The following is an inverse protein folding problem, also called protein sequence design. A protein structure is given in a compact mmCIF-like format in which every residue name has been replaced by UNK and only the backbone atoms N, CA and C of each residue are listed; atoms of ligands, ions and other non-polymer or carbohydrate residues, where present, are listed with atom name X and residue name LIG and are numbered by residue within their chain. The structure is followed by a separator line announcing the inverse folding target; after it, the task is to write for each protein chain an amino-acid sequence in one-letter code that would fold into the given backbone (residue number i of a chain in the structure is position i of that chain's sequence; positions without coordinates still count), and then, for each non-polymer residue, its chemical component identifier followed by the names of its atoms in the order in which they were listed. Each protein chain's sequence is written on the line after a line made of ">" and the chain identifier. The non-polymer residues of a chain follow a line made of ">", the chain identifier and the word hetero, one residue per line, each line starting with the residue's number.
data_IF_408386064510
#
_entry.id   IF_408386064510
#
_cell.length_a   1.000
_cell.length_b   1.000
_cell.length_c   1.000
_cell.angle_alpha   90.00
_cell.angle_beta   90.00
_cell.angle_gamma   90.00
#
_symmetry.space_group_name_H-M   'P 1'
#
loop_
_entity.id
_entity.type
_entity.pdbx_description
1 polymer ?
#
# COMPACT_ATOMS: atom_id res chain seq x y z
N UNK A 1 34.20 -39.25 -0.24
CA UNK A 1 33.97 -37.90 -0.65
C UNK A 1 35.06 -37.40 0.29
N UNK A 2 35.83 -37.03 -0.20
CA UNK A 2 37.12 -36.01 0.19
C UNK A 2 37.18 -34.77 0.60
N UNK A 3 37.65 -34.72 1.49
CA UNK A 3 38.00 -33.28 2.40
C UNK A 3 37.77 -32.27 1.52
N UNK A 4 38.38 -32.20 0.33
CA UNK A 4 38.46 -31.30 -1.03
C UNK A 4 36.76 -31.03 -1.16
N UNK A 5 36.10 -32.23 -2.00
CA UNK A 5 34.84 -32.07 -2.78
C UNK A 5 33.79 -31.55 -1.72
N UNK A 6 33.92 -31.44 -0.33
CA UNK A 6 32.88 -31.11 1.25
C UNK A 6 32.80 -29.57 1.12
N UNK A 7 34.61 -29.26 0.84
CA UNK A 7 34.73 -27.66 0.42
C UNK A 7 33.74 -26.72 -0.17
N UNK A 8 34.36 -27.92 -1.93
CA UNK A 8 33.97 -26.99 -2.74
C UNK A 8 32.35 -27.14 -2.97
N UNK A 9 31.64 -27.89 -2.30
CA UNK A 9 30.59 -28.10 -2.19
C UNK A 9 29.46 -26.79 -1.26
N UNK A 10 30.39 -26.30 -0.39
CA UNK A 10 29.86 -25.68 1.42
C UNK A 10 29.73 -24.13 0.41
N UNK A 11 31.10 -24.05 -0.82
CA UNK A 11 31.41 -22.45 -0.90
C UNK A 11 30.01 -22.29 -2.22
N UNK A 12 29.83 -23.82 -3.08
CA UNK A 12 28.55 -23.65 -4.11
C UNK A 12 27.08 -23.57 -3.51
N UNK A 13 27.01 -24.05 -2.53
CA UNK A 13 25.78 -23.25 -1.15
C UNK A 13 25.46 -21.88 -0.68
N UNK A 14 26.80 -21.44 -0.36
CA UNK A 14 27.00 -20.03 0.17
C UNK A 14 26.93 -18.92 -1.05
N UNK A 15 28.09 -19.14 -2.46
CA UNK A 15 27.60 -18.78 -3.44
C UNK A 15 26.09 -18.93 -3.69
N UNK A 16 25.27 -19.44 -3.88
CA UNK A 16 23.80 -19.82 -3.95
C UNK A 16 23.61 -18.84 -3.11
N UNK A 17 23.21 -19.29 -1.67
CA UNK A 17 22.96 -18.52 -0.56
C UNK A 17 23.05 -17.09 -1.12
N UNK A 18 23.83 -16.24 -1.20
CA UNK A 18 24.54 -14.87 -1.42
C UNK A 18 23.20 -14.16 -2.68
N UNK A 19 23.35 -15.14 -3.78
CA UNK A 19 22.55 -15.24 -4.97
C UNK A 19 20.93 -14.92 -4.61
N UNK A 20 20.59 -15.59 -3.85
CA UNK A 20 19.43 -15.99 -3.46
C UNK A 20 18.91 -14.43 -3.03
N UNK A 21 19.68 -13.86 -1.58
CA UNK A 21 19.78 -12.62 -1.09
C UNK A 21 19.88 -11.28 -1.95
N UNK A 22 20.64 -11.38 -2.81
CA UNK A 22 20.70 -10.48 -3.49
C UNK A 22 19.45 -10.28 -4.77
N UNK A 23 19.09 -11.50 -5.08
CA UNK A 23 17.60 -11.12 -5.77
C UNK A 23 16.32 -11.22 -5.07
N UNK A 24 16.32 -11.73 -3.69
CA UNK A 24 15.27 -10.89 -2.61
C UNK A 24 15.54 -9.46 -2.30
N UNK A 25 16.87 -8.97 -2.38
CA UNK A 25 16.74 -7.15 -2.14
C UNK A 25 16.39 -6.99 -3.37
N UNK A 26 16.61 -7.10 -4.32
CA UNK A 26 16.06 -6.60 -5.86
C UNK A 26 14.66 -6.49 -6.08
N UNK A 27 13.90 -7.17 -5.49
CA UNK A 27 12.67 -7.07 -5.21
C UNK A 27 12.13 -6.49 -4.08
N UNK A 28 12.38 -6.62 -2.83
CA UNK A 28 12.42 -5.58 -2.19
C UNK A 28 12.45 -4.19 -2.60
N UNK A 29 13.53 -3.15 -2.98
CA UNK A 29 13.77 -2.45 -3.87
C UNK A 29 12.63 -2.40 -4.78
N UNK A 30 12.64 -3.29 -6.09
CA UNK A 30 11.20 -2.72 -7.01
C UNK A 30 10.00 -2.52 -6.55
N UNK A 31 9.88 -2.99 -4.97
CA UNK A 31 8.09 -3.46 -4.46
C UNK A 31 8.18 -1.83 -4.05
N UNK A 32 9.49 -1.44 -3.30
CA UNK A 32 9.23 -0.19 -2.40
C UNK A 32 9.00 0.88 -3.60
N UNK A 33 9.98 1.03 -4.45
CA UNK A 33 9.94 1.90 -5.90
C UNK A 33 8.63 2.07 -6.34
N UNK A 34 7.55 0.71 -6.22
CA UNK A 34 6.22 0.91 -7.28
C UNK A 34 5.53 1.52 -6.01
N UNK A 35 5.72 0.85 -4.88
CA UNK A 35 4.66 1.41 -3.82
C UNK A 35 4.59 2.93 -3.67
N UNK A 36 5.99 3.56 -3.80
CA UNK A 36 6.52 5.22 -4.03
C UNK A 36 6.07 5.65 -5.07
N UNK A 37 6.15 5.26 -6.27
CA UNK A 37 5.38 5.85 -7.25
C UNK A 37 3.92 5.89 -7.40
N UNK A 38 3.19 4.78 -6.47
CA UNK A 38 1.30 4.42 -6.33
C UNK A 38 1.30 5.49 -5.44
N UNK A 39 2.32 5.85 -4.38
CA UNK A 39 2.02 6.83 -3.57
C UNK A 39 2.12 8.95 -3.69
N UNK A 40 3.35 8.86 -4.52
CA UNK A 40 3.28 9.80 -5.30
C UNK A 40 2.10 10.26 -6.96
N UNK A 41 1.81 9.36 -7.11
CA UNK A 41 0.55 9.50 -8.73
C UNK A 41 -0.01 9.72 -7.22
N UNK A 42 -1.13 9.66 -6.25
CA UNK A 42 -1.93 9.69 -5.46
C UNK A 42 -1.62 11.29 -5.10
N UNK A 43 -0.78 11.63 -4.36
CA UNK A 43 -0.35 13.06 -4.42
C UNK A 43 -0.85 13.59 -6.29
N UNK A 44 -0.23 13.51 -7.23
CA UNK A 44 -0.52 14.55 -8.05
C UNK A 44 -2.04 14.62 -8.18
N UNK A 45 -2.81 13.81 -7.52
CA UNK A 45 -4.45 13.67 -7.80
C UNK A 45 -4.70 14.69 -6.93
N UNK A 46 -3.98 14.73 -5.38
CA UNK A 46 -4.47 15.71 -4.60
C UNK A 46 -4.34 17.14 -5.31
N UNK A 47 -3.33 17.72 -6.53
CA UNK A 47 -3.31 19.18 -6.64
C UNK A 47 -3.99 18.87 -7.59
N UNK A 48 -4.83 18.29 -8.55
CA UNK A 48 -6.14 18.43 -9.44
C UNK A 48 -7.44 18.91 -8.75
N UNK A 49 -7.32 18.11 -7.40
CA UNK A 49 -8.56 18.19 -6.33
C UNK A 49 -8.30 19.95 -6.05
N UNK A 50 -7.67 19.99 -5.08
CA UNK A 50 -6.84 21.51 -4.73
C UNK A 50 -7.10 22.67 -5.70
N UNK A 51 -7.11 22.56 -7.06
CA UNK A 51 -7.81 23.25 -8.26
C UNK A 51 -9.18 23.42 -8.39
N UNK A 52 -9.42 21.89 -8.31
CA UNK A 52 -11.37 21.98 -8.26
C UNK A 52 -11.60 22.65 -6.97
N UNK A 53 -11.22 22.71 -6.21
CA UNK A 53 -11.99 23.42 -4.50
C UNK A 53 -11.28 24.73 -5.05
N UNK A 54 -10.81 25.14 -4.85
CA UNK A 54 -10.33 26.53 -5.32
C UNK A 54 -11.22 27.36 -6.73
N UNK A 55 -11.23 26.48 -7.66
CA UNK A 55 -12.48 27.17 -8.20
C UNK A 55 -13.51 27.10 -8.11
N UNK A 56 -14.38 25.77 -7.24
CA UNK A 56 -15.50 26.22 -6.76
C UNK A 56 -15.60 27.57 -5.12
N UNK A 57 -14.42 27.54 -4.64
CA UNK A 57 -14.56 28.37 -3.52
C UNK A 57 -14.64 30.16 -4.31
N UNK A 58 -14.17 30.63 -5.74
CA UNK A 58 -14.15 31.29 -6.54
C UNK A 58 -15.89 31.63 -6.76
N UNK A 59 -16.37 30.51 -7.31
CA UNK A 59 -17.87 30.31 -7.87
C UNK A 59 -18.39 30.96 -6.57
N UNK A 60 -18.70 30.17 -5.42
CA UNK A 60 -19.84 30.67 -4.39
C UNK A 60 -19.15 32.31 -4.11
N UNK A 61 -17.85 32.94 -4.01
CA UNK A 61 -17.86 33.72 -3.21
C UNK A 61 -18.42 34.89 -4.30
N UNK A 62 -18.32 34.51 -5.83
CA UNK A 62 -19.00 35.38 -7.05
C UNK A 62 -20.97 35.53 -7.00
N UNK A 63 -21.30 34.39 -6.32
CA UNK A 63 -22.73 33.73 -6.73
C UNK A 63 -23.58 34.20 -5.51
N UNK A 64 -22.92 34.72 -4.54
CA UNK A 64 -23.57 35.01 -3.26
C UNK A 64 -24.30 33.68 -2.32
N UNK A 65 -24.36 32.61 -2.87
CA UNK A 65 -25.22 31.47 -3.13
C UNK A 65 -24.74 30.60 -1.51
N UNK A 66 -23.74 30.69 -0.86
CA UNK A 66 -23.26 30.01 0.14
C UNK A 66 -22.28 30.82 0.96
N UNK A 67 -22.28 30.66 2.16
CA UNK A 67 -21.51 31.61 2.78
C UNK A 67 -19.93 30.95 3.10
N UNK A 68 -18.90 31.26 2.44
CA UNK A 68 -17.86 30.75 2.31
C UNK A 68 -17.28 30.32 3.13
N UNK A 69 -17.71 30.77 4.45
CA UNK A 69 -17.28 29.99 5.88
C UNK A 69 -17.91 28.76 6.18
N UNK A 70 -19.16 28.43 5.30
CA UNK A 70 -19.00 27.36 5.68
C UNK A 70 -18.89 26.30 4.50
N UNK A 71 -18.66 26.51 3.63
CA UNK A 71 -17.89 25.47 2.72
C UNK A 71 -16.87 25.00 3.19
N UNK A 72 -16.02 26.06 3.38
CA UNK A 72 -14.70 26.24 4.19
C UNK A 72 -14.39 25.28 5.40
N UNK A 73 -15.24 25.04 6.03
CA UNK A 73 -15.40 24.30 7.50
C UNK A 73 -15.72 22.92 6.91
N UNK A 74 -16.52 22.95 5.91
CA UNK A 74 -16.53 21.31 5.73
C UNK A 74 -15.62 20.72 4.59
N UNK A 75 -15.23 21.90 3.68
CA UNK A 75 -13.83 21.31 3.10
C UNK A 75 -12.69 20.98 3.92
N UNK A 76 -12.64 21.76 4.75
CA UNK A 76 -11.56 21.39 6.07
C UNK A 76 -11.58 19.33 6.70
N UNK A 77 -12.96 19.64 7.15
CA UNK A 77 -13.12 18.27 7.52
C UNK A 77 -12.82 17.39 6.68
N UNK A 78 -12.66 17.16 5.51
CA UNK A 78 -11.98 16.36 4.28
C UNK A 78 -10.63 16.58 4.11
N UNK A 79 -10.26 17.66 4.02
CA UNK A 79 -8.56 17.84 3.93
C UNK A 79 -8.12 17.19 5.39
N UNK A 80 -8.41 17.32 6.39
CA UNK A 80 -7.89 16.75 7.63
C UNK A 80 -7.83 15.38 7.71
N UNK A 81 -8.86 14.93 7.46
CA UNK A 81 -9.28 13.56 6.75
C UNK A 81 -7.93 12.65 5.54
N UNK A 82 -8.37 13.42 4.59
CA UNK A 82 -7.39 12.80 3.91
C UNK A 82 -5.71 13.14 4.02
N UNK A 83 -5.27 14.04 4.77
CA UNK A 83 -3.83 14.80 5.65
C UNK A 83 -3.90 13.18 6.27
N UNK A 84 -4.53 12.77 7.26
CA UNK A 84 -4.24 11.59 8.51
C UNK A 84 -4.08 10.63 7.84
N UNK A 85 -4.89 9.96 6.48
CA UNK A 85 -4.65 9.06 6.04
C UNK A 85 -3.47 8.75 5.07
N UNK A 86 -2.90 9.75 4.67
CA UNK A 86 -1.71 10.22 3.60
C UNK A 86 -0.68 9.83 4.94
N UNK A 87 -0.70 10.30 6.10
CA UNK A 87 0.39 10.16 7.29
C UNK A 87 0.37 9.16 7.12
N UNK A 88 -0.89 8.55 7.92
CA UNK A 88 -0.76 6.25 7.85
C UNK A 88 -0.09 5.76 6.49
N UNK A 89 -0.71 6.37 5.11
CA UNK A 89 0.08 5.32 4.38
C UNK A 89 1.79 6.03 3.79
N UNK A 90 2.28 7.10 4.16
CA UNK A 90 3.64 7.42 4.65
C UNK A 90 4.71 6.65 5.77
N UNK A 91 4.04 6.67 7.08
CA UNK A 91 4.89 5.56 7.71
C UNK A 91 4.19 4.22 7.63
N UNK A 92 3.73 4.01 7.04
CA UNK A 92 3.66 2.29 6.97
C UNK A 92 4.47 1.99 5.76
N UNK A 93 4.81 2.90 4.77
CA UNK A 93 5.98 2.75 3.84
C UNK A 93 7.43 3.19 4.04
N UNK A 94 7.43 4.02 5.15
CA UNK A 94 8.76 3.93 5.99
C UNK A 94 8.92 2.87 6.55
N UNK A 95 7.98 2.35 7.66
CA UNK A 95 8.03 0.81 8.33
C UNK A 95 8.33 -0.28 7.43
N UNK A 96 7.63 -0.51 6.10
CA UNK A 96 8.25 -1.83 5.33
C UNK A 96 9.57 -1.48 5.20
N UNK A 97 9.66 -0.43 4.05
CA UNK A 97 11.22 -0.22 3.79
C UNK A 97 12.38 -0.53 4.49
N UNK A 98 11.93 0.02 6.14
CA UNK A 98 13.08 -0.15 7.39
C UNK A 98 12.67 -1.71 7.78
N UNK A 99 11.61 -2.37 7.85
CA UNK A 99 11.93 -3.72 8.08
C UNK A 99 12.13 -4.55 7.22
N UNK A 100 12.19 -4.57 5.91
CA UNK A 100 12.16 -5.16 4.57
C UNK A 100 14.28 -5.20 5.18
N UNK A 101 14.76 -3.75 5.08
CA UNK A 101 15.96 -3.54 5.09
C UNK A 101 16.73 -4.54 6.32
N UNK A 102 15.92 -4.54 7.64
CA UNK A 102 16.71 -5.70 8.42
C UNK A 102 16.85 -7.10 8.23
N UNK A 103 15.29 -7.53 7.66
CA UNK A 103 15.44 -8.72 7.28
C UNK A 103 16.27 -8.80 6.21
N UNK A 104 16.80 -8.40 5.04
CA UNK A 104 17.85 -7.97 4.50
C UNK A 104 19.23 -7.99 4.95
N UNK A 105 19.07 -7.19 6.11
CA UNK A 105 20.38 -7.45 6.77
C UNK A 105 21.19 -9.00 7.20
N UNK A 106 19.61 -9.00 8.47
CA UNK A 106 19.66 -10.87 8.97
C UNK A 106 19.86 -11.70 7.83
N UNK A 107 19.92 -11.68 6.87
CA UNK A 107 20.04 -12.67 5.81
C UNK A 107 21.37 -12.80 5.19
N UNK A 108 21.89 -11.42 5.17
CA UNK A 108 23.37 -11.34 4.85
C UNK A 108 24.15 -12.12 5.96
N UNK A 109 23.55 -11.38 7.15
CA UNK A 109 24.53 -12.16 8.28
C UNK A 109 24.54 -13.31 8.61
N UNK A 110 23.60 -14.09 8.53
CA UNK A 110 23.36 -15.64 8.41
C UNK A 110 24.18 -16.36 7.46
N UNK A 111 24.20 -15.91 6.14
CA UNK A 111 24.75 -16.34 4.84
C UNK A 111 26.36 -15.79 4.99
N UNK A 112 26.55 -14.96 5.39
CA UNK A 112 28.53 -14.85 5.64
C UNK A 112 28.85 -15.26 6.94
N UNK A 113 27.83 -16.21 7.60
CA UNK A 113 28.41 -16.60 9.23
C UNK A 113 28.93 -15.31 10.04
N UNK A 114 28.18 -14.77 10.21
CA UNK A 114 28.55 -13.87 11.09
C UNK A 114 27.52 -13.67 12.26
N UNK A 115 26.34 -13.95 12.24
CA UNK A 115 25.85 -14.64 13.29
C UNK A 115 26.52 -15.75 14.07
N UNK A 116 25.93 -15.39 15.72
CA UNK A 116 26.55 -16.08 16.50
C UNK A 116 25.80 -16.97 17.15
N UNK A 117 24.62 -16.98 16.84
CA UNK A 117 23.09 -17.57 17.34
C UNK A 117 22.95 -19.28 16.72
N UNK A 118 23.41 -20.17 17.39
CA UNK A 118 23.11 -21.33 17.19
C UNK A 118 21.72 -21.82 16.58
N UNK A 119 21.96 -22.48 15.34
CA UNK A 119 20.82 -22.27 13.90
C UNK A 119 19.71 -22.16 15.07
N UNK A 120 19.35 -21.02 14.69
CA UNK A 120 17.64 -21.21 14.82
C UNK A 120 16.88 -21.35 13.97
N UNK A 121 16.18 -22.27 14.01
CA UNK A 121 15.23 -22.85 12.88
C UNK A 121 14.72 -22.19 11.82
N UNK A 122 15.87 -22.21 10.95
CA UNK A 122 16.07 -21.35 9.67
C UNK A 122 14.70 -21.19 9.09
N UNK A 123 13.91 -22.64 9.22
CA UNK A 123 12.49 -22.24 8.30
C UNK A 123 11.35 -21.65 9.09
N UNK A 124 11.44 -21.69 10.30
CA UNK A 124 10.43 -20.98 10.87
C UNK A 124 10.87 -19.45 10.62
N UNK A 125 12.28 -19.12 11.06
CA UNK A 125 12.61 -17.20 10.92
C UNK A 125 12.02 -17.17 9.18
N UNK A 126 12.60 -17.94 8.11
CA UNK A 126 11.90 -17.44 6.83
C UNK A 126 10.58 -17.78 7.00
N UNK A 127 9.55 -18.29 7.79
CA UNK A 127 8.28 -18.66 7.73
C UNK A 127 7.45 -17.35 8.08
N UNK A 128 7.98 -16.98 9.33
CA UNK A 128 7.94 -15.44 10.27
C UNK A 128 8.14 -14.15 8.96
N UNK A 129 9.40 -14.39 8.62
CA UNK A 129 9.28 -13.14 7.54
C UNK A 129 8.46 -13.23 6.18
N UNK A 130 8.42 -13.83 6.03
CA UNK A 130 7.10 -14.60 4.68
C UNK A 130 6.07 -13.99 5.27
N UNK A 131 5.44 -14.23 6.46
CA UNK A 131 4.62 -13.96 6.87
C UNK A 131 4.11 -12.57 7.38
N UNK A 132 5.67 -11.85 7.73
CA UNK A 132 5.29 -10.72 8.36
C UNK A 132 5.26 -9.65 6.77
N UNK A 133 6.12 -9.76 5.50
CA UNK A 133 6.40 -9.29 4.47
C UNK A 133 4.95 -9.03 3.56
N UNK A 134 4.00 -10.32 3.50
CA UNK A 134 2.66 -10.77 2.68
C UNK A 134 2.01 -9.50 3.71
N UNK A 135 1.56 -9.65 5.15
CA UNK A 135 0.91 -8.91 5.91
C UNK A 135 1.42 -7.14 5.86
N UNK A 136 1.96 -7.06 5.68
CA UNK A 136 2.55 -5.18 5.68
C UNK A 136 2.39 -5.05 4.00
N UNK A 137 2.75 -5.53 3.18
CA UNK A 137 2.35 -5.97 1.57
C UNK A 137 0.58 -5.67 1.50
N UNK A 138 0.27 -6.57 2.06
CA UNK A 138 -1.20 -6.49 2.48
C UNK A 138 -1.85 -4.63 2.82
N UNK A 139 -1.24 -4.39 3.86
CA UNK A 139 -1.85 -3.39 5.03
C UNK A 139 -1.53 -1.83 4.15
N UNK A 140 -0.15 -1.80 3.44
CA UNK A 140 0.21 -0.98 2.47
C UNK A 140 -0.85 -0.90 0.86
N UNK A 141 -1.24 -2.05 0.53
CA UNK A 141 -2.05 -1.91 -0.76
C UNK A 141 -3.54 -1.62 -0.15
N UNK A 142 -3.95 -1.70 1.05
CA UNK A 142 -5.40 -1.38 1.49
C UNK A 142 -5.47 0.24 1.81
N UNK A 143 -4.42 0.54 2.16
CA UNK A 143 -4.12 1.89 2.53
C UNK A 143 -4.65 2.71 1.62
N UNK A 144 -3.46 2.23 0.53
CA UNK A 144 -3.42 3.23 -0.91
C UNK A 144 -4.83 2.99 -1.65
N UNK A 145 -5.33 1.61 -1.41
CA UNK A 145 -6.43 1.85 -2.48
C UNK A 145 -7.64 2.89 -1.89
N UNK A 146 -7.32 2.33 -0.49
CA UNK A 146 -8.49 3.63 0.53
C UNK A 146 -8.39 4.81 -0.46
N UNK A 147 -6.96 5.45 -0.35
CA UNK A 147 -6.91 6.75 -0.90
C UNK A 147 -7.33 6.87 -2.06
N UNK A 148 -7.17 6.21 -2.65
CA UNK A 148 -7.63 6.60 -4.78
C UNK A 148 -9.39 6.36 -4.84
N UNK A 149 -9.76 5.35 -3.84
CA UNK A 149 -11.18 5.72 -3.63
C UNK A 149 -11.63 6.97 -3.43
N UNK A 150 -11.14 7.37 -1.96
CA UNK A 150 -11.38 8.63 -1.70
C UNK A 150 -11.26 9.66 -2.60
N UNK A 151 -10.05 9.40 -3.19
CA UNK A 151 -9.99 10.68 -4.21
C UNK A 151 -10.54 11.02 -5.42
N UNK A 152 -11.33 9.67 -6.08
CA UNK A 152 -12.34 9.47 -7.04
C UNK A 152 -13.12 9.89 -6.48
N UNK A 153 -14.31 9.45 -5.32
CA UNK A 153 -15.52 9.78 -5.63
C UNK A 153 -15.48 11.08 -5.05
N UNK A 154 -14.47 11.86 -4.35
CA UNK A 154 -14.60 13.60 -4.17
C UNK A 154 -14.30 14.09 -5.91
N UNK A 155 -13.60 13.47 -6.28
CA UNK A 155 -13.57 14.35 -7.22
C UNK A 155 -14.83 14.54 -8.22
N UNK A 156 -15.03 12.91 -8.32
CA UNK A 156 -16.57 12.93 -9.17
C UNK A 156 -18.03 14.01 -8.48
N UNK A 157 -17.46 14.08 -7.29
CA UNK A 157 -18.28 14.89 -6.47
C UNK A 157 -18.09 16.70 -6.74
N UNK A 158 -17.18 17.24 -7.04
CA UNK A 158 -16.33 18.24 -7.22
C UNK A 158 -16.79 18.52 -8.68
N UNK A 159 -16.51 17.90 -9.71
CA UNK A 159 -16.80 17.67 -10.72
C UNK A 159 -18.91 18.17 -11.21
N UNK A 160 -19.50 17.45 -10.52
CA UNK A 160 -20.87 17.53 -10.42
C UNK A 160 -21.52 19.23 -9.75
N UNK A 161 -20.44 19.63 -9.12
CA UNK A 161 -20.64 20.70 -8.23
C UNK A 161 -20.26 22.17 -9.63
N UNK A 162 -18.98 21.95 -9.95
CA UNK A 162 -18.28 22.63 -10.64
C UNK A 162 -19.39 22.97 -12.35
N UNK A 163 -19.84 22.09 -12.71
CA UNK A 163 -21.07 22.17 -13.38
C UNK A 163 -22.39 22.51 -13.17
N UNK A 164 -22.56 22.36 -12.30
CA UNK A 164 -23.98 23.67 -11.77
C UNK A 164 -23.52 24.77 -11.76
N UNK A 165 -22.22 25.47 -12.13
CA UNK A 165 -21.72 26.18 -12.13
C UNK A 165 -22.05 27.47 -10.69
N UNK A 166 -22.83 28.57 -10.79
CA UNK A 166 -23.59 29.80 -10.04
C UNK A 166 -24.54 28.90 -8.95
N UNK A 167 -25.88 28.40 -9.44
CA UNK A 167 -26.68 27.80 -8.80
C UNK A 167 -26.54 26.68 -8.33
N UNK A 168 -24.73 26.40 -7.08
CA UNK A 168 -24.73 25.57 -6.45
C UNK A 168 -25.62 26.40 -5.17
N UNK A 169 -26.33 25.21 -4.29
CA UNK A 169 -26.35 25.83 -2.94
C UNK A 169 -25.97 24.82 -2.24
N UNK A 170 -26.37 25.03 -0.30
CA UNK A 170 -25.62 24.17 0.67
C UNK A 170 -26.22 23.34 0.49
N UNK A 171 -27.64 22.90 0.03
CA UNK A 171 -28.03 21.78 -0.16
C UNK A 171 -26.94 20.70 -0.75
N UNK A 172 -27.08 20.95 -2.13
CA UNK A 172 -25.92 20.39 -3.10
C UNK A 172 -24.80 19.66 -2.68
N UNK A 173 -23.82 20.79 -2.13
CA UNK A 173 -23.32 20.18 -1.10
C UNK A 173 -23.01 19.32 -0.12
N UNK A 174 -23.78 19.28 0.85
CA UNK A 174 -24.29 18.28 1.52
C UNK A 174 -25.01 16.84 1.26
N UNK A 175 -25.40 17.16 -0.03
CA UNK A 175 -25.73 16.12 -0.91
C UNK A 175 -24.66 15.39 -1.14
N UNK A 176 -23.30 15.95 -1.97
CA UNK A 176 -22.30 15.19 -2.31
C UNK A 176 -21.54 14.89 -1.08
N UNK A 177 -21.66 15.50 -0.04
CA UNK A 177 -21.09 15.07 0.99
C UNK A 177 -21.67 13.41 1.59
N UNK A 178 -22.60 13.68 1.32
CA UNK A 178 -23.62 12.40 2.03
C UNK A 178 -23.14 11.36 1.22
N UNK A 179 -23.55 11.40 -0.39
CA UNK A 179 -23.18 10.54 -1.36
C UNK A 179 -22.01 9.87 -0.86
N UNK A 180 -20.74 10.83 -1.18
CA UNK A 180 -19.35 10.06 -0.85
C UNK A 180 -19.25 9.41 0.81
N UNK A 181 -19.57 10.09 1.60
CA UNK A 181 -19.84 9.24 2.82
C UNK A 181 -20.48 7.63 2.58
N UNK A 182 -21.53 7.77 2.31
CA UNK A 182 -22.21 6.50 1.91
C UNK A 182 -21.36 5.67 0.84
N UNK A 183 -20.86 5.71 -0.45
CA UNK A 183 -19.96 5.49 -0.90
C UNK A 183 -18.67 4.77 -0.65
N UNK A 184 -18.10 5.47 0.31
CA UNK A 184 -16.77 5.16 1.05
C UNK A 184 -17.40 3.69 1.85
N UNK A 185 -18.65 4.07 2.72
CA UNK A 185 -18.55 3.25 3.54
C UNK A 185 -18.81 1.69 2.84
N UNK A 186 -19.83 1.69 1.74
CA UNK A 186 -20.43 0.66 1.14
C UNK A 186 -19.24 -0.05 0.24
N UNK A 187 -18.35 0.90 -0.41
CA UNK A 187 -17.60 0.33 -1.45
C UNK A 187 -15.84 0.09 -0.62
N UNK A 188 -15.67 0.45 0.60
CA UNK A 188 -14.49 0.42 1.02
C UNK A 188 -14.81 -1.36 1.73
N UNK A 189 -16.03 -1.75 1.97
CA UNK A 189 -16.19 -3.16 2.49
C UNK A 189 -16.30 -4.19 1.21
N UNK A 190 -16.81 -3.58 0.38
CA UNK A 190 -16.25 -4.39 -0.89
C UNK A 190 -15.33 -4.71 -1.25
N UNK A 191 -14.53 -3.73 -1.53
CA UNK A 191 -12.96 -3.61 -2.14
C UNK A 191 -12.69 -4.59 -1.26
N UNK A 192 -12.18 -4.44 0.26
CA UNK A 192 -11.37 -5.18 1.06
C UNK A 192 -12.18 -6.91 1.08
N UNK A 193 -13.54 -6.76 1.06
CA UNK A 193 -13.83 -8.25 0.80
C UNK A 193 -13.10 -9.06 -0.29
N UNK A 194 -13.25 -8.06 -1.32
CA UNK A 194 -12.72 -8.68 -3.24
C UNK A 194 -11.14 -9.04 -2.49
N UNK A 195 -10.12 -7.84 -1.97
CA UNK A 195 -8.64 -8.46 -1.50
C UNK A 195 -8.75 -9.34 -0.41
N UNK A 196 -9.22 -9.73 0.37
CA UNK A 196 -9.43 -10.50 1.01
C UNK A 196 -9.69 -12.01 0.51
N UNK A 197 -10.37 -12.12 -0.57
CA UNK A 197 -11.00 -13.09 -1.43
C UNK A 197 -10.04 -13.49 -2.25
N UNK A 198 -8.78 -12.41 -2.89
CA UNK A 198 -7.56 -12.65 -3.77
C UNK A 198 -6.32 -13.10 -2.83
N UNK A 199 -6.54 -12.96 -1.85
CA UNK A 199 -5.23 -13.44 -0.79
C UNK A 199 -5.55 -15.54 -0.41
N UNK A 200 -7.35 -15.70 -0.21
CA UNK A 200 -7.55 -16.93 -0.25
C UNK A 200 -7.49 -17.84 -1.72
N UNK A 201 -7.54 -16.91 -2.78
CA UNK A 201 -7.13 -17.69 -3.80
C UNK A 201 -5.70 -17.77 -4.15
N UNK A 202 -4.81 -16.39 -3.79
CA UNK A 202 -3.21 -16.99 -3.95
C UNK A 202 -3.06 -17.70 -2.47
N UNK A 203 -3.22 -18.28 -1.80
CA UNK A 203 -2.92 -19.00 -0.43
C UNK A 203 -3.31 -20.48 -0.91
N UNK A 204 -4.63 -20.88 -1.51
CA UNK A 204 -5.19 -22.09 -2.35
C UNK A 204 -4.05 -22.68 -3.42
N UNK A 205 -3.46 -21.28 -3.77
CA UNK A 205 -2.52 -21.66 -5.24
C UNK A 205 -1.73 -21.81 -4.71
N UNK A 206 -0.88 -21.38 -3.91
CA UNK A 206 0.87 -21.81 -3.12
C UNK A 206 0.54 -23.07 -2.34
N UNK A 207 -0.69 -23.28 -1.87
CA UNK A 207 -1.00 -24.29 -1.26
C UNK A 207 -0.56 -25.95 -2.12
N UNK A 208 -1.28 -25.48 -3.45
CA UNK A 208 -1.50 -26.80 -4.68
C UNK A 208 0.26 -26.23 -4.85
N UNK A 209 0.51 -25.59 -5.29
CA UNK A 209 1.35 -25.25 -5.39
C UNK A 209 3.20 -26.16 -4.89
N UNK A 210 3.00 -26.28 -3.76
CA UNK A 210 3.68 -26.64 -2.58
C UNK A 210 3.60 -28.23 -2.49
N UNK A 211 2.52 -29.27 -2.75
CA UNK A 211 2.13 -30.17 -2.49
C UNK A 211 2.65 -30.83 -4.21
N UNK A 212 2.60 -29.84 -5.26
CA UNK A 212 2.81 -30.45 -6.61
C UNK A 212 5.00 -30.43 -6.27
N UNK A 213 5.26 -29.71 -6.02
CA UNK A 213 7.10 -29.69 -5.44
C UNK A 213 7.23 -30.64 -4.65
N UNK A 214 6.00 -31.07 -3.38
CA UNK A 214 6.44 -32.10 -2.41
C UNK A 214 6.41 -33.46 -3.23
N UNK A 215 5.98 -33.55 -4.34
CA UNK A 215 5.27 -34.60 -5.01
C UNK A 215 7.07 -35.16 -6.09
N UNK A 216 7.29 -34.18 -6.22
CA UNK A 216 8.29 -34.13 -7.30
C UNK A 216 9.52 -34.52 -7.04
N UNK A 217 9.85 -34.65 -5.52
CA UNK A 217 10.98 -34.97 -4.44
C UNK A 217 10.70 -36.34 -3.70
N UNK A 218 10.06 -37.35 -4.23
CA UNK A 218 10.03 -38.09 -4.02
C UNK A 218 10.73 -39.42 -4.93
#
# INVERSE_FOLDING_TARGET
>A
MTTLEKLKDTEQLRILAVSIVDSYEIRVDTICSLLTQANNFLHSFQSELDDMMKCLRINLANSQSLRRRDFDSMIQDILDHHQKIRNEANLGLSNFQEEEQEMILSLRDMVTGKSHDPIVDVEAMLEDMLTRQKNREHDIIRILKHIQVEQEELKTGLKKLLEKGENIRIKDYKAMLKAIRTQQGEYNQELFKLLDDFDLVRNRVNDQWQKVVSINYQ
#
